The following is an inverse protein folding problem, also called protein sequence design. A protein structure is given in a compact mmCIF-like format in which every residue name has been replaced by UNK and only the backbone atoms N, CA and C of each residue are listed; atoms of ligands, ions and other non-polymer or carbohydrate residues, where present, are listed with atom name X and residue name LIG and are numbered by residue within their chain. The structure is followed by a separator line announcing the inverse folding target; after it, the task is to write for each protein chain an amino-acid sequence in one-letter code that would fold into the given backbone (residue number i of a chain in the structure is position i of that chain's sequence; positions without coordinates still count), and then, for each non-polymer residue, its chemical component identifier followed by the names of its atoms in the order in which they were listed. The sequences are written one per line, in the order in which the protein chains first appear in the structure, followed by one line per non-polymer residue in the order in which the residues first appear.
data_IF_063655333819
#
_entry.id   IF_063655333819
#
_cell.length_a   1.000
_cell.length_b   1.000
_cell.length_c   1.000
_cell.angle_alpha   90.00
_cell.angle_beta   90.00
_cell.angle_gamma   90.00
#
_symmetry.space_group_name_H-M   'P 1'
#
loop_
_entity.id
_entity.type
_entity.pdbx_description
1 polymer ?
#
# COMPACT_ATOMS: atom_id res chain seq x y z
N UNK A 1 10.86 -19.86 -23.21
CA UNK A 1 9.61 -18.95 -23.00
C UNK A 1 10.53 -17.46 -23.70
N UNK A 2 10.12 -16.95 -24.64
CA UNK A 2 10.64 -15.61 -24.95
C UNK A 2 10.68 -14.31 -23.78
N UNK A 3 12.09 -14.58 -22.76
CA UNK A 3 11.70 -14.03 -21.85
C UNK A 3 11.97 -12.15 -21.74
N UNK A 4 13.08 -11.79 -23.40
CA UNK A 4 13.26 -10.72 -23.79
C UNK A 4 11.94 -10.04 -24.14
N UNK A 5 10.82 -10.58 -24.75
CA UNK A 5 9.58 -9.68 -25.29
C UNK A 5 8.53 -9.88 -24.20
N UNK A 6 8.86 -10.43 -23.43
CA UNK A 6 7.99 -10.59 -22.08
C UNK A 6 8.48 -9.50 -20.99
N UNK A 7 9.58 -9.36 -20.87
CA UNK A 7 10.39 -8.05 -20.84
C UNK A 7 9.94 -6.82 -20.95
N UNK A 8 9.85 -6.57 -22.11
CA UNK A 8 9.62 -5.11 -23.11
C UNK A 8 8.03 -5.13 -22.89
N UNK A 9 6.99 -5.79 -23.52
CA UNK A 9 5.50 -6.13 -22.85
C UNK A 9 5.52 -5.23 -22.03
N UNK A 10 6.11 -5.88 -20.77
CA UNK A 10 5.28 -5.21 -19.61
C UNK A 10 6.35 -4.03 -19.15
N UNK A 11 7.83 -3.97 -19.44
CA UNK A 11 8.86 -2.69 -18.75
C UNK A 11 8.16 -1.58 -19.69
N UNK A 12 7.84 -1.62 -21.33
CA UNK A 12 7.95 -0.48 -22.00
C UNK A 12 6.58 -0.06 -22.19
N UNK A 13 5.33 -1.09 -22.35
CA UNK A 13 4.32 -0.95 -23.01
C UNK A 13 3.16 -1.21 -21.91
N UNK A 14 3.69 -1.83 -20.77
CA UNK A 14 2.42 -2.03 -20.02
C UNK A 14 2.58 -0.98 -18.95
N UNK A 15 3.70 -1.09 -18.41
CA UNK A 15 4.39 0.02 -17.00
C UNK A 15 4.89 1.25 -17.64
N UNK A 16 5.68 1.22 -19.04
CA UNK A 16 6.52 2.07 -19.27
C UNK A 16 5.39 3.66 -20.04
N UNK A 17 4.43 3.55 -20.05
CA UNK A 17 3.56 4.29 -20.55
C UNK A 17 2.87 5.51 -19.20
N UNK A 18 3.04 4.89 -17.80
CA UNK A 18 2.95 5.46 -16.50
C UNK A 18 4.46 6.02 -16.33
N UNK A 19 5.20 5.49 -16.37
CA UNK A 19 6.75 5.92 -15.67
C UNK A 19 7.49 6.64 -16.45
N UNK A 20 7.39 8.27 -16.11
CA UNK A 20 8.16 9.45 -16.29
C UNK A 20 9.82 9.42 -16.58
N UNK A 21 10.27 9.37 -15.29
CA UNK A 21 11.70 9.67 -14.51
C UNK A 21 12.01 8.21 -15.24
N UNK A 22 13.63 8.82 -15.80
CA UNK A 22 14.59 7.50 -16.22
C UNK A 22 14.99 6.69 -15.31
N UNK A 23 15.37 7.19 -14.16
CA UNK A 23 15.65 6.57 -12.63
C UNK A 23 14.70 5.10 -12.30
N UNK A 24 12.82 5.64 -12.40
CA UNK A 24 11.85 4.53 -12.35
C UNK A 24 11.75 4.02 -13.56
N UNK A 25 12.30 4.22 -14.74
CA UNK A 25 12.19 3.14 -15.78
C UNK A 25 13.49 2.00 -16.02
N UNK A 26 14.76 2.44 -14.51
CA UNK A 26 15.36 1.53 -14.92
C UNK A 26 15.24 0.68 -13.58
N UNK A 27 14.70 1.28 -12.48
CA UNK A 27 13.78 0.19 -11.33
C UNK A 27 13.19 -0.69 -12.09
N UNK A 28 12.16 -0.12 -12.41
CA UNK A 28 11.11 -1.54 -13.22
C UNK A 28 11.72 -2.62 -14.21
N UNK A 29 13.13 -1.95 -15.28
CA UNK A 29 13.54 -3.19 -16.12
C UNK A 29 14.29 -3.69 -15.26
N UNK A 30 14.65 -3.19 -13.98
CA UNK A 30 15.73 -4.55 -12.97
C UNK A 30 14.76 -5.53 -12.61
N UNK A 31 13.70 -4.85 -11.68
CA UNK A 31 12.50 -6.07 -11.02
C UNK A 31 12.16 -7.16 -12.37
N UNK A 32 11.60 -6.98 -13.49
CA UNK A 32 11.36 -7.21 -14.27
C UNK A 32 12.68 -8.48 -14.81
N UNK A 33 13.53 -7.92 -15.29
CA UNK A 33 15.09 -8.98 -15.06
C UNK A 33 15.04 -9.89 -13.94
N UNK A 34 14.67 -9.45 -13.12
CA UNK A 34 14.77 -10.35 -11.96
C UNK A 34 13.72 -11.64 -11.59
N UNK A 35 12.45 -11.15 -12.27
CA UNK A 35 11.26 -11.78 -11.50
C UNK A 35 10.49 -12.77 -12.52
N UNK A 36 11.45 -12.22 -14.00
CA UNK A 36 10.63 -12.80 -15.25
C UNK A 36 12.28 -13.88 -16.18
N UNK A 37 12.53 -14.79 -15.65
CA UNK A 37 13.43 -15.33 -15.51
C UNK A 37 12.95 -17.05 -15.79
N UNK A 38 14.09 -17.82 -16.44
CA UNK A 38 13.90 -19.32 -16.85
C UNK A 38 14.07 -19.73 -15.23
N UNK A 39 14.70 -19.61 -14.15
CA UNK A 39 14.91 -19.93 -12.80
C UNK A 39 13.88 -20.16 -11.69
N UNK A 40 13.03 -19.36 -12.44
CA UNK A 40 11.41 -19.04 -11.32
C UNK A 40 10.53 -19.90 -12.00
N UNK A 41 10.99 -21.05 -13.03
CA UNK A 41 10.27 -22.02 -12.99
C UNK A 41 10.80 -23.51 -12.35
N UNK A 42 11.90 -23.51 -12.21
CA UNK A 42 12.90 -24.52 -11.34
C UNK A 42 12.20 -24.69 -9.76
N UNK A 43 11.34 -23.62 -9.69
CA UNK A 43 10.91 -23.76 -8.09
C UNK A 43 11.63 -24.04 -6.59
N UNK A 44 13.35 -23.46 -6.80
CA UNK A 44 14.03 -23.18 -5.51
C UNK A 44 14.34 -21.95 -5.29
N UNK A 45 13.90 -21.27 -5.93
CA UNK A 45 13.81 -19.91 -5.99
C UNK A 45 13.52 -18.92 -4.59
N UNK A 46 13.61 -17.88 -3.95
CA UNK A 46 13.40 -17.15 -3.00
C UNK A 46 12.69 -16.26 -3.82
N UNK A 47 11.68 -15.64 -3.38
CA UNK A 47 11.40 -14.57 -4.28
C UNK A 47 11.20 -13.43 -3.12
N UNK A 48 11.24 -13.44 -1.55
CA UNK A 48 11.84 -12.31 -0.80
C UNK A 48 12.23 -13.30 0.47
N UNK A 49 13.24 -12.41 0.87
CA UNK A 49 14.14 -13.06 2.38
C UNK A 49 13.03 -13.74 2.99
N UNK A 50 12.94 -15.21 3.57
CA UNK A 50 12.36 -15.85 3.71
C UNK A 50 10.30 -16.41 3.27
N UNK A 51 10.30 -15.84 1.83
CA UNK A 51 9.48 -16.49 0.68
C UNK A 51 9.98 -17.23 -0.20
N UNK A 52 9.46 -18.41 0.01
CA UNK A 52 9.86 -19.18 -1.30
C UNK A 52 8.69 -19.31 -2.42
N UNK A 53 9.21 -19.31 -4.09
CA UNK A 53 8.00 -19.51 -4.68
C UNK A 53 7.21 -20.48 -4.21
N UNK A 54 6.38 -20.70 -4.32
CA UNK A 54 4.83 -21.56 -4.07
C UNK A 54 4.74 -22.51 -5.23
N UNK A 55 4.95 -23.48 -5.21
CA UNK A 55 4.53 -24.67 -5.83
C UNK A 55 3.17 -24.51 -6.75
N UNK A 56 3.42 -25.70 -7.64
CA UNK A 56 2.30 -25.60 -8.52
C UNK A 56 1.08 -25.74 -7.97
N UNK A 57 -0.13 -24.49 -7.22
CA UNK A 57 -1.24 -24.86 -6.32
C UNK A 57 -2.25 -24.71 -7.98
N UNK A 58 -3.54 -25.00 -7.34
CA UNK A 58 -4.99 -23.97 -7.80
C UNK A 58 -4.96 -23.02 -7.56
N UNK A 59 -6.18 -22.09 -7.82
CA UNK A 59 -6.52 -20.69 -7.08
C UNK A 59 -6.35 -20.76 -6.06
N UNK A 60 -7.08 -21.24 -5.10
CA UNK A 60 -7.63 -21.23 -3.86
C UNK A 60 -6.20 -21.86 -3.12
N UNK A 61 -5.02 -22.44 -3.83
CA UNK A 61 -3.84 -22.68 -2.69
C UNK A 61 -3.17 -22.03 -3.01
N UNK A 62 -2.89 -20.80 -3.91
CA UNK A 62 -2.47 -19.50 -3.76
C UNK A 62 -2.56 -18.83 -3.36
N UNK A 63 -3.86 -18.58 -2.80
CA UNK A 63 -4.64 -17.43 -1.40
C UNK A 63 -3.82 -18.21 -0.28
N UNK A 64 -4.12 -19.21 0.00
CA UNK A 64 -3.62 -20.35 1.20
C UNK A 64 -2.75 -20.02 1.35
N UNK A 65 -1.60 -20.17 0.35
CA UNK A 65 0.03 -19.87 0.37
C UNK A 65 0.40 -18.47 0.75
N UNK A 66 -0.49 -17.65 0.15
CA UNK A 66 0.04 -16.06 0.64
C UNK A 66 -0.23 -15.56 1.89
N UNK A 67 -1.44 -15.95 2.15
CA UNK A 67 -1.72 -15.86 3.76
C UNK A 67 -1.09 -16.58 4.74
N UNK A 68 -0.92 -17.64 4.34
CA UNK A 68 0.10 -18.25 5.47
C UNK A 68 1.63 -18.21 5.77
N UNK A 69 2.06 -17.72 3.94
CA UNK A 69 3.99 -17.31 4.10
C UNK A 69 3.98 -16.55 3.81
N UNK A 70 3.11 -15.35 3.32
CA UNK A 70 3.74 -13.87 3.36
C UNK A 70 4.10 -13.54 4.71
N UNK A 71 5.51 -12.86 4.72
CA UNK A 71 6.53 -12.02 5.72
C UNK A 71 5.30 -10.73 5.70
N UNK A 72 5.49 -10.34 6.93
CA UNK A 72 4.94 -9.05 7.18
C UNK A 72 5.87 -7.64 6.34
N UNK A 73 5.06 -7.10 5.79
CA UNK A 73 5.67 -6.01 4.88
C UNK A 73 6.73 -5.26 5.56
N UNK A 74 7.81 -4.81 5.00
CA UNK A 74 9.17 -4.58 5.22
C UNK A 74 10.16 -3.74 4.12
N UNK A 75 10.98 -2.78 4.35
CA UNK A 75 11.46 -2.50 3.24
C UNK A 75 12.61 -3.00 2.64
N UNK A 76 13.29 -4.53 3.54
CA UNK A 76 13.31 -5.35 2.43
C UNK A 76 12.95 -6.05 1.73
N UNK A 77 11.71 -6.48 1.18
CA UNK A 77 11.01 -6.97 0.40
C UNK A 77 11.16 -6.05 -0.42
N UNK A 78 11.36 -5.30 -0.70
CA UNK A 78 11.80 -4.43 -2.03
C UNK A 78 12.88 -3.69 -2.13
N UNK A 79 13.85 -4.64 -1.74
CA UNK A 79 15.18 -4.20 -1.93
C UNK A 79 16.33 -2.84 -0.67
N UNK A 80 15.00 -2.46 -0.26
CA UNK A 80 15.76 -0.69 0.43
C UNK A 80 15.96 -1.13 2.09
N UNK A 81 16.86 -0.30 2.67
CA UNK A 81 17.41 -0.28 4.05
C UNK A 81 16.53 -0.24 4.69
N UNK A 82 16.72 -1.30 5.71
CA UNK A 82 15.44 -0.76 7.07
C UNK A 82 15.32 0.78 7.17
N UNK A 83 16.82 1.38 7.01
CA UNK A 83 16.69 3.05 7.54
C UNK A 83 15.08 4.02 6.86
N UNK A 84 14.87 2.91 5.64
CA UNK A 84 13.87 3.79 4.97
C UNK A 84 12.44 3.40 5.39
N UNK A 85 12.22 2.50 6.71
CA UNK A 85 10.99 2.63 7.63
C UNK A 85 11.07 3.65 8.47
N UNK A 86 12.00 4.32 8.76
CA UNK A 86 12.06 5.02 10.16
C UNK A 86 11.64 6.47 9.54
N UNK A 87 12.15 6.76 7.86
CA UNK A 87 11.58 7.62 7.86
C UNK A 87 10.23 7.86 7.27
N UNK A 88 9.78 6.76 7.16
CA UNK A 88 8.34 6.56 6.80
C UNK A 88 7.46 6.67 8.33
N UNK A 89 7.78 6.19 9.36
CA UNK A 89 7.33 5.74 10.51
C UNK A 89 7.16 7.44 11.51
N UNK A 90 8.31 8.46 11.12
CA UNK A 90 8.26 9.37 11.57
C UNK A 90 7.32 10.22 10.89
N UNK A 91 7.41 10.14 9.54
CA UNK A 91 6.28 11.49 8.62
C UNK A 91 4.61 11.19 9.23
N UNK A 92 4.49 9.64 9.28
CA UNK A 92 3.50 9.13 9.68
C UNK A 92 2.98 9.35 10.98
N UNK A 93 4.03 9.63 11.88
CA UNK A 93 3.58 9.36 13.26
C UNK A 93 3.55 11.22 13.70
N UNK A 94 3.78 11.95 12.69
CA UNK A 94 3.97 13.25 13.09
C UNK A 94 2.60 13.99 12.38
N UNK A 95 2.16 12.87 10.81
CA UNK A 95 0.52 12.91 10.34
C UNK A 95 -0.38 13.11 11.79
N UNK A 96 0.06 12.18 12.33
CA UNK A 96 -1.13 11.63 13.51
C UNK A 96 -1.35 12.70 14.64
N UNK A 97 -0.02 12.60 15.35
CA UNK A 97 -0.09 13.54 16.33
C UNK A 97 -0.74 15.28 15.99
N UNK A 98 -0.17 15.18 14.67
CA UNK A 98 -1.31 16.50 14.35
C UNK A 98 -2.69 16.72 14.23
N UNK A 99 -3.16 15.68 13.26
CA UNK A 99 -4.50 14.93 13.29
C UNK A 99 -5.58 15.19 14.98
N UNK A 100 -4.41 14.34 15.69
CA UNK A 100 -4.80 14.62 16.82
C UNK A 100 -4.89 15.87 17.74
N UNK A 101 -4.06 16.71 17.57
CA UNK A 101 -4.09 18.26 17.70
C UNK A 101 -5.05 19.04 17.39
N UNK A 102 -5.40 18.66 15.57
CA UNK A 102 -6.68 19.36 15.33
C UNK A 102 -7.79 18.68 15.83
N UNK A 103 -8.26 17.37 16.21
CA UNK A 103 -9.31 16.83 17.09
C UNK A 103 -9.68 17.74 18.40
N UNK A 104 -8.66 18.36 18.92
CA UNK A 104 -8.79 18.68 19.92
C UNK A 104 -9.76 20.40 20.02
N UNK A 105 -10.49 19.87 20.99
CA UNK A 105 -11.52 21.01 21.16
C UNK A 105 -10.87 22.59 21.43
N UNK A 106 -11.03 23.32 20.22
CA UNK A 106 -10.23 24.91 20.71
C UNK A 106 -10.89 25.42 21.73
N UNK A 107 -10.32 25.14 22.98
CA UNK A 107 -10.65 26.47 24.10
C UNK A 107 -10.86 27.47 23.44
N UNK A 108 -12.44 28.03 22.79
CA UNK A 108 -12.40 29.74 22.60
C UNK A 108 -12.39 30.01 24.02
N UNK A 109 -11.07 31.07 23.84
CA UNK A 109 -11.01 31.73 24.93
C UNK A 109 -12.00 32.89 25.11
N UNK A 110 -13.42 32.03 25.75
CA UNK A 110 -14.78 33.05 25.69
C UNK A 110 -14.13 33.24 27.20
N UNK A 111 -13.09 34.15 27.67
CA UNK A 111 -13.48 35.58 28.75
C UNK A 111 -14.59 36.50 28.27
N UNK A 112 -15.80 35.61 28.13
CA UNK A 112 -17.01 36.67 28.71
C UNK A 112 -17.87 35.50 28.42
N UNK A 113 -18.92 35.22 29.50
CA UNK A 113 -20.28 35.05 29.50
C UNK A 113 -20.86 33.61 29.09
N UNK A 114 -21.57 32.79 30.15
CA UNK A 114 -22.51 32.06 29.88
C UNK A 114 -22.88 31.20 28.87
N UNK A 115 -22.52 29.91 29.76
CA UNK A 115 -22.81 28.49 28.82
C UNK A 115 -24.09 28.21 28.25
N UNK A 116 -23.37 27.64 27.35
CA UNK A 116 -25.00 26.82 26.61
C UNK A 116 -24.33 25.43 26.25
N UNK A 117 -24.82 24.36 26.85
CA UNK A 117 -24.79 22.95 26.32
C UNK A 117 -25.22 22.52 25.16
N UNK A 118 -24.34 22.40 24.10
CA UNK A 118 -24.72 21.83 22.70
C UNK A 118 -25.60 20.58 22.88
N UNK A 119 -26.47 20.16 23.90
CA UNK A 119 -27.08 19.15 23.13
C UNK A 119 -28.42 19.55 23.20
N UNK A 120 -29.38 19.44 21.95
CA UNK A 120 -30.58 19.19 21.04
C UNK A 120 -30.70 19.96 20.07
N UNK A 121 -30.52 19.18 19.01
CA UNK A 121 -31.33 18.95 18.05
C UNK A 121 -31.39 17.41 17.46
N UNK A 122 -31.85 16.21 18.31
CA UNK A 122 -32.39 15.35 18.33
C UNK A 122 -34.14 15.80 18.15
N UNK A 123 -34.69 15.36 17.20
CA UNK A 123 -36.36 15.56 16.82
C UNK A 123 -36.55 15.32 15.55
N UNK A 124 -37.10 14.18 15.59
CA UNK A 124 -37.68 13.72 13.89
C UNK A 124 -39.07 14.20 14.04
N UNK A 125 -40.09 14.09 12.81
CA UNK A 125 -40.01 13.01 11.58
C UNK A 125 -40.88 13.63 10.46
N UNK A 126 -40.51 12.85 9.04
CA UNK A 126 -42.22 12.72 8.32
C UNK A 126 -42.17 13.58 6.68
N UNK A 127 -41.65 12.84 5.80
CA UNK A 127 -42.56 12.19 4.99
C UNK A 127 -42.06 11.75 3.47
N UNK A 128 -42.26 10.40 3.15
CA UNK A 128 -42.12 9.71 1.91
C UNK A 128 -41.74 10.32 0.30
N UNK A 129 -40.75 9.33 -0.26
CA UNK A 129 -41.44 8.76 -1.25
C UNK A 129 -40.64 8.91 -2.58
N UNK A 130 -39.96 7.91 -2.94
CA UNK A 130 -39.51 7.54 -4.17
C UNK A 130 -38.67 7.82 -5.19
N UNK A 131 -37.58 7.26 -5.73
CA UNK A 131 -36.80 6.66 -6.68
C UNK A 131 -37.27 7.63 -7.95
N UNK A 132 -36.20 8.30 -8.80
CA UNK A 132 -36.22 8.18 -10.21
C UNK A 132 -35.20 8.18 -10.59
#
# INVERSE_FOLDING_TARGET
VPWDDLRYLFGEIMYGGHITDDWDRRLCRTYLAEYIRTEMLEGEVLLAPGFQIPPNLDYKGYHEYIDENLPPESPYLYGLHPNAEIGFLTVTSEKLFRTVLEMQPKETDSGAGTGVSREEKAGPPHTLSSAM
#
